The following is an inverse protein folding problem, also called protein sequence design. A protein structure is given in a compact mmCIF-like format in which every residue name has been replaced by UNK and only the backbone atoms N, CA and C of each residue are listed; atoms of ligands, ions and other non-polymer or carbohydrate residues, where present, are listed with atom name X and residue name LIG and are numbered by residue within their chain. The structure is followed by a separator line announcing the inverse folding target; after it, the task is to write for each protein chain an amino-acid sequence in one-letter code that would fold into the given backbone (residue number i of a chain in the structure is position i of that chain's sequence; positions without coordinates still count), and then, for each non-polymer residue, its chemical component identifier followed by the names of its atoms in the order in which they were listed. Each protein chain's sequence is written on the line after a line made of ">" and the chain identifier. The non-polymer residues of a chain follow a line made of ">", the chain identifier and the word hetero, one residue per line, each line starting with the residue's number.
data_IF_962336112872
#
_entry.id   IF_962336112872
#
_cell.length_a   1.000
_cell.length_b   1.000
_cell.length_c   1.000
_cell.angle_alpha   90.00
_cell.angle_beta   90.00
_cell.angle_gamma   90.00
#
_symmetry.space_group_name_H-M   'P 1'
#
loop_
_entity.id
_entity.type
_entity.pdbx_description
1 polymer ?
#
# COMPACT_ATOMS: atom_id res chain seq x y z
N UNK A 1 -22.37 -1.03 -1.27
CA UNK A 1 -23.96 -1.00 -1.38
C UNK A 1 -24.50 -2.08 -1.26
N UNK A 2 -25.03 -1.49 0.58
CA UNK A 2 -26.20 -2.92 0.34
C UNK A 2 -26.70 -3.08 -0.26
N UNK A 3 -27.30 -4.57 -0.88
CA UNK A 3 -28.26 -4.88 -1.77
C UNK A 3 -29.58 -4.66 -1.11
N UNK A 4 -30.71 -3.72 -1.75
CA UNK A 4 -32.29 -3.35 -1.82
C UNK A 4 -32.67 -4.63 -0.50
N UNK A 5 -32.84 -4.22 0.48
CA UNK A 5 -33.63 -5.35 0.84
C UNK A 5 -33.46 -6.22 2.07
N UNK A 6 -31.44 -5.74 2.40
CA UNK A 6 -30.95 -6.65 3.69
C UNK A 6 -31.37 -5.71 4.95
N UNK A 7 -32.34 -6.84 5.63
CA UNK A 7 -33.02 -5.81 7.12
C UNK A 7 -31.60 -5.95 7.98
N UNK A 8 -30.72 -6.47 7.60
CA UNK A 8 -29.49 -6.81 9.19
C UNK A 8 -28.23 -6.14 8.11
N UNK A 9 -27.90 -4.76 8.51
CA UNK A 9 -26.42 -4.17 8.22
C UNK A 9 -25.51 -4.46 9.47
N UNK A 10 -24.63 -5.39 9.28
CA UNK A 10 -23.71 -6.14 10.16
C UNK A 10 -22.55 -4.42 9.55
N UNK A 11 -22.10 -3.86 9.88
CA UNK A 11 -21.26 -2.64 9.54
C UNK A 11 -19.62 -3.19 10.12
N UNK A 12 -19.46 -4.46 10.66
CA UNK A 12 -17.98 -5.33 10.80
C UNK A 12 -18.04 -6.06 10.07
N UNK A 13 -18.64 -6.25 8.89
CA UNK A 13 -18.62 -7.24 7.66
C UNK A 13 -17.55 -6.18 6.82
N UNK A 14 -16.10 -6.84 6.91
CA UNK A 14 -15.21 -6.06 6.06
C UNK A 14 -15.46 -6.21 4.64
N UNK A 15 -15.93 -7.24 4.22
CA UNK A 15 -16.64 -8.32 2.85
C UNK A 15 -17.43 -6.86 2.05
N UNK A 16 -18.07 -6.37 2.77
CA UNK A 16 -19.23 -5.65 2.21
C UNK A 16 -18.86 -3.97 2.75
N UNK A 17 -18.46 -3.56 3.63
CA UNK A 17 -18.44 -2.39 4.23
C UNK A 17 -17.14 -2.14 4.32
N UNK A 18 -16.60 -1.00 3.57
CA UNK A 18 -15.10 -0.40 3.77
C UNK A 18 -14.82 1.04 4.62
N UNK A 19 -14.55 1.31 5.44
CA UNK A 19 -13.68 2.34 6.13
C UNK A 19 -13.07 3.18 5.29
N UNK A 20 -13.56 4.54 4.51
CA UNK A 20 -12.59 5.03 3.64
C UNK A 20 -12.37 6.49 4.77
N UNK A 21 -13.32 6.62 4.92
CA UNK A 21 -13.20 8.43 5.98
C UNK A 21 -13.76 8.20 7.27
N UNK A 22 -13.07 8.90 8.20
CA UNK A 22 -13.17 8.88 9.63
C UNK A 22 -12.80 10.41 10.47
N UNK A 23 -14.09 10.61 11.38
CA UNK A 23 -14.21 12.09 11.67
C UNK A 23 -14.04 11.81 13.17
N UNK A 24 -12.85 12.03 13.77
CA UNK A 24 -12.00 11.92 15.17
C UNK A 24 -12.70 13.29 15.74
N UNK A 25 -13.70 13.29 16.93
CA UNK A 25 -14.18 14.51 17.71
C UNK A 25 -13.30 14.53 18.74
N UNK A 26 -11.87 15.77 18.82
CA UNK A 26 -11.30 15.73 19.86
C UNK A 26 -11.64 16.80 21.30
N UNK A 27 -12.16 16.26 22.19
CA UNK A 27 -12.56 17.30 22.92
C UNK A 27 -12.04 17.36 24.35
N UNK A 28 -10.75 16.67 24.63
CA UNK A 28 -9.40 16.34 25.66
C UNK A 28 -8.57 16.54 25.36
N UNK A 29 -7.15 17.36 26.24
CA UNK A 29 -6.05 17.19 26.58
C UNK A 29 -5.71 15.95 27.35
N UNK A 30 -4.59 15.40 27.08
CA UNK A 30 -4.29 14.20 27.92
C UNK A 30 -2.69 14.89 28.05
N UNK A 31 -2.27 15.29 29.18
CA UNK A 31 -1.43 15.48 29.82
C UNK A 31 0.05 13.90 30.16
N UNK A 32 0.87 14.22 30.43
CA UNK A 32 1.88 13.49 30.69
C UNK A 32 1.59 12.42 32.01
N UNK A 33 0.73 13.20 32.99
CA UNK A 33 0.28 12.42 33.84
C UNK A 33 -1.06 11.64 33.66
N UNK A 34 -1.58 11.55 32.35
CA UNK A 34 -2.50 10.65 31.78
C UNK A 34 -3.54 11.35 32.35
N UNK A 35 -4.44 12.50 33.10
CA UNK A 35 -5.38 13.33 33.60
C UNK A 35 -5.57 13.70 32.13
N UNK A 36 -6.92 13.64 32.31
CA UNK A 36 -7.98 14.41 30.54
C UNK A 36 -8.52 15.70 31.54
N UNK A 37 -8.22 16.68 30.52
CA UNK A 37 -8.91 18.20 30.73
C UNK A 37 -9.50 18.82 29.42
N UNK A 38 -10.46 19.70 29.38
CA UNK A 38 -11.89 19.69 28.35
C UNK A 38 -10.60 20.99 27.34
N UNK A 39 -10.70 20.67 26.13
CA UNK A 39 -9.81 21.93 25.36
C UNK A 39 -10.73 22.71 25.08
N UNK A 40 -9.61 23.85 25.35
CA UNK A 40 -10.62 25.21 25.05
C UNK A 40 -11.15 25.54 23.78
N UNK A 41 -11.07 24.95 23.13
CA UNK A 41 -11.72 24.75 21.60
C UNK A 41 -11.81 23.34 21.13
N UNK A 42 -12.76 22.82 21.25
CA UNK A 42 -13.62 21.58 20.71
C UNK A 42 -13.20 21.30 18.88
N UNK A 43 -12.11 20.56 18.52
CA UNK A 43 -11.25 20.30 17.00
C UNK A 43 -11.95 18.76 16.65
N UNK A 44 -12.06 18.34 15.63
CA UNK A 44 -12.42 17.62 14.48
C UNK A 44 -11.51 17.18 13.54
N UNK A 45 -10.64 16.08 13.79
CA UNK A 45 -9.37 15.52 13.48
C UNK A 45 -10.41 14.70 12.02
N UNK A 46 -9.92 14.46 11.01
CA UNK A 46 -10.24 13.59 9.77
C UNK A 46 -9.41 12.88 9.44
N UNK A 47 -9.30 11.72 8.99
CA UNK A 47 -8.69 10.80 7.90
C UNK A 47 -9.09 10.05 7.05
N UNK A 48 -9.00 10.05 5.78
CA UNK A 48 -9.23 9.40 4.61
C UNK A 48 -8.30 8.58 3.97
N UNK A 49 -8.31 7.21 4.02
CA UNK A 49 -7.61 5.99 3.05
C UNK A 49 -8.01 6.84 1.20
N UNK A 50 -6.53 7.16 0.79
CA UNK A 50 -6.53 7.36 -0.80
C UNK A 50 -6.83 6.39 -1.73
N UNK A 51 -6.17 4.52 -1.56
CA UNK A 51 -6.22 3.86 -1.92
C UNK A 51 -8.11 3.39 -2.06
N UNK A 52 -8.61 3.71 -1.06
CA UNK A 52 -9.78 3.20 -0.52
C UNK A 52 -11.06 3.94 -1.38
N UNK A 53 -10.49 5.09 -1.08
CA UNK A 53 -11.74 6.60 -1.91
C UNK A 53 -11.20 6.24 -3.78
N UNK A 54 -10.25 6.13 -4.06
CA UNK A 54 -9.74 5.58 -5.45
C UNK A 54 -10.47 4.69 -5.45
N UNK A 55 -10.65 2.78 -4.89
CA UNK A 55 -11.53 2.20 -5.12
C UNK A 55 -12.91 2.40 -5.48
N UNK A 56 -13.65 2.71 -4.38
CA UNK A 56 -14.69 3.02 -4.42
C UNK A 56 -15.03 4.27 -5.90
N UNK A 57 -13.82 4.83 -6.32
CA UNK A 57 -14.45 6.24 -7.15
C UNK A 57 -14.56 5.15 -8.77
N UNK A 58 -13.76 4.07 -8.80
CA UNK A 58 -12.90 3.40 -9.23
C UNK A 58 -13.95 2.48 -9.80
N UNK A 59 -14.64 2.26 -8.84
CA UNK A 59 -15.38 0.74 -8.87
C UNK A 59 -15.05 0.09 -8.81
N UNK A 60 -13.87 -0.29 -8.11
CA UNK A 60 -12.93 -2.14 -8.15
C UNK A 60 -13.20 -2.59 -6.95
N UNK A 61 -12.86 -3.87 -7.21
CA UNK A 61 -13.35 -5.06 -6.10
C UNK A 61 -12.45 -4.70 -4.60
N UNK A 62 -10.98 -4.48 -4.81
CA UNK A 62 -10.49 -4.11 -3.51
C UNK A 62 -8.92 -3.08 -4.55
N UNK A 63 -8.56 -2.51 -3.30
CA UNK A 63 -7.52 -1.43 -3.52
C UNK A 63 -6.46 -1.22 -4.49
N UNK A 64 -6.26 -2.74 -4.37
CA UNK A 64 -5.45 -3.63 -5.18
C UNK A 64 -5.16 -3.17 -6.84
N UNK A 65 -6.47 -3.12 -6.95
CA UNK A 65 -7.29 -3.21 -8.51
C UNK A 65 -7.31 -1.44 -9.19
N UNK A 66 -6.67 -0.40 -8.31
CA UNK A 66 -6.98 0.41 -8.72
C UNK A 66 -5.79 0.93 -9.80
N UNK A 67 -5.54 2.30 -10.41
CA UNK A 67 -4.49 2.97 -11.32
C UNK A 67 -3.20 2.81 -10.26
N UNK A 68 -3.66 2.93 -9.16
CA UNK A 68 -2.56 3.49 -8.28
C UNK A 68 -1.35 2.21 -7.83
N UNK A 69 -1.73 1.53 -8.60
CA UNK A 69 -1.14 0.17 -7.63
C UNK A 69 -1.17 -0.91 -8.52
N UNK A 70 -2.27 -1.35 -9.87
CA UNK A 70 -2.35 -2.34 -10.31
C UNK A 70 -1.53 -2.49 -11.69
N UNK A 71 -0.68 -1.10 -12.00
CA UNK A 71 -0.01 -1.09 -13.20
C UNK A 71 1.47 -1.78 -12.82
N UNK A 72 1.62 -1.83 -11.30
CA UNK A 72 2.90 -2.85 -10.78
C UNK A 72 2.63 -4.13 -10.47
N UNK A 73 1.47 -4.48 -10.30
CA UNK A 73 1.11 -5.78 -10.16
C UNK A 73 0.74 -6.28 -11.43
N UNK A 74 0.50 -5.88 -12.91
CA UNK A 74 0.04 -6.16 -14.03
C UNK A 74 1.70 -6.38 -14.57
N UNK A 75 2.99 -5.65 -14.49
CA UNK A 75 4.04 -5.60 -15.04
C UNK A 75 4.93 -7.16 -13.96
N UNK A 76 4.29 -7.42 -12.60
CA UNK A 76 4.77 -8.64 -12.08
C UNK A 76 4.14 -9.66 -12.52
N UNK A 77 2.47 -9.86 -12.56
CA UNK A 77 1.72 -10.61 -13.91
C UNK A 77 2.53 -11.06 -15.05
N UNK A 78 2.75 -10.21 -15.50
CA UNK A 78 3.45 -10.26 -16.93
C UNK A 78 4.87 -11.23 -16.68
N UNK A 79 5.55 -10.70 -16.04
CA UNK A 79 7.21 -11.13 -15.53
C UNK A 79 7.18 -12.63 -14.72
N UNK A 80 5.91 -13.22 -13.94
CA UNK A 80 5.41 -14.57 -13.66
C UNK A 80 5.42 -15.09 -14.95
N UNK A 81 3.89 -14.98 -15.78
CA UNK A 81 3.51 -15.24 -16.65
C UNK A 81 2.14 -15.96 -16.22
N UNK A 82 1.99 -14.99 -14.38
CA UNK A 82 0.63 -15.51 -13.97
C UNK A 82 -0.27 -14.69 -14.53
N UNK A 83 -1.29 -14.57 -15.13
CA UNK A 83 -2.51 -13.62 -14.88
C UNK A 83 -3.26 -13.62 -13.66
N UNK A 84 -3.16 -12.20 -13.33
CA UNK A 84 -3.50 -11.90 -12.10
C UNK A 84 -5.59 -12.66 -12.11
N UNK A 85 -6.45 -12.05 -12.88
CA UNK A 85 -7.03 -12.52 -12.87
C UNK A 85 -7.88 -13.74 -12.82
N UNK A 86 -6.96 -15.07 -13.38
CA UNK A 86 -7.45 -16.14 -13.02
C UNK A 86 -6.52 -16.85 -12.61
N UNK A 87 -5.36 -16.18 -11.65
CA UNK A 87 -4.95 -16.72 -10.64
C UNK A 87 -5.69 -17.58 -9.43
N UNK A 88 -4.71 -18.23 -8.58
CA UNK A 88 -5.35 -18.80 -7.52
C UNK A 88 -4.92 -17.74 -6.02
N UNK A 89 -6.01 -17.88 -5.54
CA UNK A 89 -5.65 -17.01 -3.94
C UNK A 89 -4.01 -17.19 -3.67
N UNK A 90 -3.11 -18.03 -3.36
CA UNK A 90 -1.89 -17.87 -3.03
C UNK A 90 -1.37 -16.96 -4.03
N UNK A 91 -0.90 -16.53 -5.52
CA UNK A 91 -0.63 -16.71 -6.07
C UNK A 91 -1.44 -14.80 -6.81
N UNK A 92 -2.32 -14.97 -6.63
CA UNK A 92 -2.80 -13.27 -6.54
C UNK A 92 -2.39 -12.65 -4.70
N UNK A 93 -2.06 -12.76 -3.46
CA UNK A 93 -1.74 -12.86 -2.44
C UNK A 93 -0.40 -12.48 -2.97
N UNK A 94 0.56 -13.07 -3.70
CA UNK A 94 2.28 -13.13 -4.16
C UNK A 94 2.34 -11.62 -4.78
N UNK A 95 1.22 -11.62 -6.06
CA UNK A 95 1.11 -10.27 -7.00
C UNK A 95 0.86 -8.51 -5.88
N UNK A 96 -0.26 -9.34 -5.23
CA UNK A 96 -0.26 -7.81 -4.50
C UNK A 96 0.95 -7.85 -3.80
N UNK A 97 1.17 -8.67 -2.76
CA UNK A 97 2.49 -7.87 -2.33
C UNK A 97 4.05 -7.64 -2.74
N UNK A 98 3.90 -7.54 -4.20
CA UNK A 98 4.90 -7.35 -4.56
C UNK A 98 4.18 -5.63 -5.21
N UNK A 99 3.20 -5.58 -5.74
CA UNK A 99 3.06 -4.10 -5.58
C UNK A 99 2.79 -3.70 -4.68
N UNK A 100 2.23 -4.04 -3.60
CA UNK A 100 2.17 -3.00 -2.22
C UNK A 100 3.90 -3.00 -1.39
N UNK A 101 5.01 -3.47 -1.99
CA UNK A 101 6.15 -4.24 -1.44
C UNK A 101 6.88 -3.01 -2.37
N UNK A 102 6.62 -3.02 -3.05
CA UNK A 102 7.04 -1.86 -4.74
C UNK A 102 7.28 -0.43 -4.06
N UNK A 103 5.97 -0.26 -3.69
CA UNK A 103 5.82 1.17 -3.29
C UNK A 103 6.77 1.77 -2.04
N UNK A 104 6.44 1.01 -1.06
CA UNK A 104 7.39 1.34 0.28
C UNK A 104 8.68 1.58 -0.01
N UNK A 105 9.63 0.33 -0.63
CA UNK A 105 10.85 0.11 -0.83
C UNK A 105 10.77 1.33 -1.78
N UNK A 106 10.68 1.87 -3.13
CA UNK A 106 11.04 2.86 -3.58
C UNK A 106 11.30 4.18 -2.75
N UNK A 107 10.24 4.47 -1.78
CA UNK A 107 9.69 5.89 -0.89
C UNK A 107 11.19 5.43 -0.01
N UNK A 108 11.13 4.50 0.78
CA UNK A 108 12.14 4.39 1.84
C UNK A 108 13.29 4.43 1.55
N UNK A 109 13.94 3.96 -0.13
CA UNK A 109 15.19 4.22 -0.46
C UNK A 109 15.15 5.65 -1.09
N UNK A 110 14.47 5.97 -1.66
CA UNK A 110 14.40 7.89 -1.89
C UNK A 110 14.62 8.78 -0.63
N UNK A 111 14.07 8.34 0.32
CA UNK A 111 14.20 8.95 1.60
C UNK A 111 15.99 8.61 2.38
N UNK A 112 16.51 8.27 1.71
CA UNK A 112 17.79 7.45 2.62
C UNK A 112 18.36 6.72 3.45
N UNK A 113 16.59 5.42 3.47
CA UNK A 113 17.07 4.28 4.33
C UNK A 113 17.86 3.45 3.58
N UNK A 114 18.75 2.75 4.13
CA UNK A 114 19.63 1.81 3.45
C UNK A 114 19.45 0.32 3.98
N UNK A 115 19.53 -0.85 3.77
CA UNK A 115 19.15 -1.94 4.09
C UNK A 115 19.66 -2.68 4.92
N UNK A 116 19.58 -2.59 6.32
CA UNK A 116 20.19 -2.97 7.47
C UNK A 116 19.81 -3.83 8.22
N UNK A 117 20.36 -4.47 9.91
CA UNK A 117 19.98 -5.59 10.62
C UNK A 117 18.95 -4.70 11.65
N UNK A 118 18.98 -3.37 11.72
CA UNK A 118 18.19 -2.64 12.81
C UNK A 118 17.71 -1.39 12.80
N UNK A 119 16.74 -1.21 13.16
CA UNK A 119 15.82 0.50 12.99
C UNK A 119 15.25 0.48 11.59
N UNK A 120 15.21 1.28 11.03
CA UNK A 120 14.25 1.46 9.95
C UNK A 120 14.88 0.92 8.80
N UNK A 121 15.98 0.60 8.16
CA UNK A 121 17.02 -0.47 7.54
C UNK A 121 16.22 -2.04 7.86
N UNK A 122 16.17 -2.70 8.76
CA UNK A 122 15.68 -3.66 9.00
C UNK A 122 14.75 -3.49 8.22
N UNK A 123 13.64 -3.05 8.40
CA UNK A 123 12.14 -2.91 7.73
C UNK A 123 12.33 -3.45 6.34
N UNK A 124 13.21 -2.56 5.68
CA UNK A 124 13.21 -1.82 4.32
C UNK A 124 14.12 -3.53 4.01
N UNK A 125 15.10 -4.06 4.40
CA UNK A 125 15.37 -5.50 4.05
C UNK A 125 14.41 -6.41 4.16
N UNK A 126 13.86 -6.44 5.66
CA UNK A 126 12.73 -7.28 5.37
C UNK A 126 11.76 -7.45 4.35
N UNK A 127 10.78 -6.10 3.47
CA UNK A 127 10.65 -6.04 2.55
C UNK A 127 11.29 -6.75 1.37
N UNK A 128 12.42 -6.33 1.20
CA UNK A 128 13.01 -6.84 0.10
C UNK A 128 13.35 -8.14 -0.16
N UNK A 129 13.61 -8.84 1.08
CA UNK A 129 12.99 -10.23 1.56
C UNK A 129 12.26 -11.24 1.02
N UNK A 130 10.88 -10.23 1.45
CA UNK A 130 9.98 -10.88 1.46
C UNK A 130 9.35 -10.56 -0.05
N UNK A 131 9.59 -9.36 -0.80
CA UNK A 131 9.45 -9.59 -2.19
C UNK A 131 10.49 -10.37 -3.14
N UNK A 132 11.55 -10.81 -3.04
CA UNK A 132 11.98 -12.14 -3.15
C UNK A 132 11.69 -13.40 -3.25
N UNK A 133 11.17 -13.18 -2.40
CA UNK A 133 10.65 -15.04 -1.72
C UNK A 133 8.86 -14.77 -2.39
N UNK A 134 8.21 -13.82 -2.60
CA UNK A 134 7.18 -14.00 -3.39
C UNK A 134 6.87 -14.09 -5.24
N UNK A 135 8.46 -13.29 -5.36
CA UNK A 135 8.87 -12.90 -6.71
C UNK A 135 9.16 -14.87 -7.16
N UNK A 136 9.94 -15.70 -5.99
CA UNK A 136 10.29 -16.93 -6.50
C UNK A 136 9.03 -17.65 -6.41
N UNK A 137 8.37 -17.42 -5.72
CA UNK A 137 6.74 -18.56 -5.55
C UNK A 137 5.80 -18.45 -6.61
N UNK A 138 6.09 -17.59 -7.63
CA UNK A 138 5.40 -16.71 -8.88
C UNK A 138 6.58 -17.54 -9.83
N UNK A 139 7.27 -18.28 -9.57
CA UNK A 139 8.13 -18.79 -10.52
C UNK A 139 9.27 -17.68 -11.29
N UNK A 140 9.01 -16.73 -10.84
CA UNK A 140 10.02 -15.19 -11.29
C UNK A 140 11.61 -16.03 -11.01
N UNK A 141 12.51 -16.15 -12.86
CA UNK A 141 13.58 -16.94 -12.39
C UNK A 141 14.74 -15.16 -11.90
N UNK A 142 14.47 -14.71 -13.16
CA UNK A 142 15.61 -13.28 -13.29
C UNK A 142 15.55 -12.06 -11.98
N UNK A 143 15.99 -11.34 -12.54
CA UNK A 143 15.97 -9.85 -11.37
C UNK A 143 14.73 -8.60 -12.17
N UNK A 144 13.77 -8.98 -11.26
CA UNK A 144 12.45 -8.46 -11.70
C UNK A 144 12.47 -6.98 -10.54
N UNK A 145 13.18 -6.96 -9.61
CA UNK A 145 12.77 -5.56 -8.37
C UNK A 145 12.59 -4.69 -9.59
N UNK A 146 14.29 -4.34 -9.77
CA UNK A 146 14.56 -3.14 -10.41
C UNK A 146 13.07 -2.75 -11.84
N UNK A 147 12.57 -3.50 -12.37
CA UNK A 147 11.69 -3.58 -13.55
C UNK A 147 10.47 -3.25 -12.67
N UNK A 148 10.19 -3.60 -11.38
CA UNK A 148 8.84 -3.11 -10.63
C UNK A 148 9.11 -1.64 -9.78
N UNK A 149 10.23 -1.53 -9.76
CA UNK A 149 10.67 -0.47 -8.99
C UNK A 149 10.58 0.77 -9.93
N UNK A 150 11.36 0.67 -11.60
CA UNK A 150 11.27 1.35 -12.30
C UNK A 150 9.58 1.39 -12.77
N UNK A 151 8.17 0.75 -12.69
CA UNK A 151 7.40 0.80 -12.91
C UNK A 151 6.59 2.25 -12.18
N UNK A 152 6.76 1.64 -10.65
CA UNK A 152 6.52 2.29 -9.64
C UNK A 152 6.79 3.86 -9.68
N UNK A 153 8.15 4.08 -9.94
CA UNK A 153 8.99 5.30 -10.01
C UNK A 153 7.87 6.41 -10.86
N UNK A 154 7.81 5.54 -12.52
CA UNK A 154 6.72 5.75 -13.47
C UNK A 154 5.56 6.33 -13.21
N UNK A 155 4.90 5.62 -12.05
CA UNK A 155 3.03 5.90 -11.82
C UNK A 155 3.33 7.03 -10.95
N UNK A 156 4.51 7.31 -10.11
CA UNK A 156 4.06 8.27 -9.14
C UNK A 156 4.93 9.13 -8.91
N UNK A 157 5.78 9.99 -10.44
CA UNK A 157 6.42 10.88 -10.47
C UNK A 157 6.15 12.28 -10.97
N UNK A 158 4.74 12.13 -11.01
CA UNK A 158 4.09 13.74 -10.85
C UNK A 158 3.70 13.91 -9.49
N UNK A 159 3.84 12.87 -8.63
CA UNK A 159 3.18 13.34 -7.54
C UNK A 159 4.27 13.59 -6.33
N UNK A 160 5.08 12.87 -6.59
CA UNK A 160 7.03 12.56 -5.72
C UNK A 160 7.88 12.45 -6.82
N UNK A 161 8.45 13.98 -7.51
CA UNK A 161 9.49 14.00 -8.44
C UNK A 161 10.70 13.81 -7.90
N UNK A 162 10.91 13.36 -6.39
CA UNK A 162 12.03 12.91 -6.32
C UNK A 162 12.29 11.56 -6.14
N UNK A 163 10.85 11.00 -6.25
CA UNK A 163 11.55 9.00 -7.28
C UNK A 163 12.51 9.25 -8.18
N UNK A 164 12.14 9.69 -9.14
CA UNK A 164 12.89 10.33 -9.97
C UNK A 164 14.63 10.97 -10.09
N UNK A 165 14.39 11.79 -9.38
CA UNK A 165 15.82 12.38 -8.89
C UNK A 165 16.81 11.26 -8.29
N UNK A 166 16.27 10.65 -7.55
CA UNK A 166 16.70 9.70 -6.83
C UNK A 166 16.57 7.94 -7.25
N UNK A 167 16.82 8.20 -8.78
CA UNK A 167 16.40 6.72 -9.27
C UNK A 167 17.91 6.11 -9.19
N UNK A 168 19.00 6.73 -9.44
CA UNK A 168 20.23 6.41 -9.43
C UNK A 168 20.20 5.03 -8.06
N UNK A 169 19.70 6.01 -7.02
CA UNK A 169 19.80 5.71 -5.33
C UNK A 169 19.09 4.13 -5.37
N UNK A 170 17.84 4.43 -6.05
CA UNK A 170 16.89 3.61 -5.52
C UNK A 170 17.58 1.94 -6.35
N UNK A 171 18.10 2.05 -7.36
CA UNK A 171 18.44 0.85 -8.51
C UNK A 171 20.02 0.52 -7.80
N UNK A 172 20.65 1.27 -6.75
CA UNK A 172 22.15 0.38 -6.44
C UNK A 172 21.54 0.11 -5.12
N UNK A 173 20.38 0.20 -4.59
CA UNK A 173 20.46 -0.67 -3.55
C UNK A 173 19.77 -1.84 -3.38
#
# INVERSE_FOLDING_TARGET
>A
YPERGMNNIDLDDDERFIEFYNLVFMQYNRDSSGALTDLKYKNIDTGMGLERMAQILQKKKNNYETDLIFPIIEKASQLSKVDYFSANSSQKASLKILGDHTRAIIHLISDGVIASNLGRGYILRRLLRRMIRHGKLLGIKDKFISQLALVGIQLMKNTYPELQNNSQRIFSE
#
